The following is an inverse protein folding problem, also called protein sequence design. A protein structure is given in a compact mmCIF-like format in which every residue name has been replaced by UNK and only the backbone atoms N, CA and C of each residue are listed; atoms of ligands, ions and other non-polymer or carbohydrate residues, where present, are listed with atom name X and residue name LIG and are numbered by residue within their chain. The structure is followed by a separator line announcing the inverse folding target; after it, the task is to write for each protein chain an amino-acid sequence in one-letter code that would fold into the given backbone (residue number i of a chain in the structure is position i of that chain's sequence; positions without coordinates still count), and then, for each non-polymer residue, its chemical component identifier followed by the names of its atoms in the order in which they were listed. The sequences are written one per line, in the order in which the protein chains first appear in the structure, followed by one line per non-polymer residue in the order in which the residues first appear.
data_IF_603643013471
#
_entry.id   IF_603643013471
#
_cell.length_a   1.000
_cell.length_b   1.000
_cell.length_c   1.000
_cell.angle_alpha   90.00
_cell.angle_beta   90.00
_cell.angle_gamma   90.00
#
_symmetry.space_group_name_H-M   'P 1'
#
loop_
_entity.id
_entity.type
_entity.pdbx_description
1 polymer ?
#
# COMPACT_ATOMS: atom_id res chain seq x y z
N UNK A 1 35.02 -35.81 12.61
CA UNK A 1 34.21 -35.44 10.72
C UNK A 1 32.75 -35.85 11.09
N UNK A 2 32.38 -36.89 11.31
CA UNK A 2 31.17 -37.24 11.36
C UNK A 2 29.81 -36.10 12.17
N UNK A 3 30.40 -35.95 13.61
CA UNK A 3 29.56 -35.37 14.39
C UNK A 3 29.65 -33.97 13.73
N UNK A 4 30.12 -33.02 13.19
CA UNK A 4 30.74 -32.09 12.87
C UNK A 4 29.49 -32.01 11.26
N UNK A 5 29.37 -33.22 10.84
CA UNK A 5 28.66 -33.24 9.19
C UNK A 5 26.98 -33.41 10.31
N UNK A 6 26.94 -34.22 10.93
CA UNK A 6 25.46 -34.14 11.64
C UNK A 6 25.33 -33.01 12.64
N UNK A 7 25.78 -31.91 12.79
CA UNK A 7 25.46 -30.51 13.45
C UNK A 7 24.91 -29.66 12.37
N UNK A 8 25.93 -30.01 10.96
CA UNK A 8 25.97 -28.86 9.93
C UNK A 8 24.21 -29.77 9.45
N UNK A 9 24.31 -30.32 8.79
CA UNK A 9 22.71 -31.52 8.75
C UNK A 9 21.71 -30.85 8.90
N UNK A 10 21.78 -31.14 11.17
CA UNK A 10 20.83 -30.44 11.95
C UNK A 10 20.54 -28.79 11.67
N UNK A 11 21.55 -27.77 11.57
CA UNK A 11 21.35 -26.59 11.57
C UNK A 11 20.71 -26.14 10.16
N UNK A 12 21.25 -26.83 8.37
CA UNK A 12 20.78 -27.00 7.55
C UNK A 12 19.09 -27.14 7.80
N UNK A 13 18.90 -28.06 8.10
CA UNK A 13 17.77 -28.71 8.18
C UNK A 13 16.28 -27.68 9.38
N UNK A 14 17.06 -26.89 10.19
CA UNK A 14 16.40 -26.18 11.08
C UNK A 14 16.46 -24.52 10.11
N UNK A 15 17.36 -24.35 9.57
CA UNK A 15 17.23 -22.80 8.38
C UNK A 15 16.11 -23.07 7.08
N UNK A 16 16.34 -24.27 6.63
CA UNK A 16 14.95 -24.62 5.83
C UNK A 16 13.74 -24.86 6.39
N UNK A 17 13.42 -25.60 7.40
CA UNK A 17 12.38 -25.11 8.51
C UNK A 17 12.08 -23.92 8.55
N UNK A 18 12.69 -22.99 9.06
CA UNK A 18 12.25 -21.59 9.79
C UNK A 18 11.98 -20.98 8.34
N UNK A 19 12.68 -20.90 6.94
CA UNK A 19 12.36 -20.61 5.68
C UNK A 19 11.02 -20.99 5.15
N UNK A 20 10.71 -22.34 4.80
CA UNK A 20 9.12 -22.66 4.92
C UNK A 20 8.40 -22.42 5.73
N UNK A 21 8.64 -21.76 6.88
CA UNK A 21 7.36 -21.24 7.79
C UNK A 21 7.33 -19.84 7.24
N UNK A 22 8.12 -19.12 7.45
CA UNK A 22 8.39 -18.13 6.46
C UNK A 22 7.27 -17.60 5.28
N UNK A 23 7.51 -18.64 4.02
CA UNK A 23 6.81 -19.06 2.98
C UNK A 23 5.76 -18.91 3.72
N UNK A 24 5.26 -20.19 3.88
CA UNK A 24 3.84 -20.68 3.96
C UNK A 24 3.29 -18.93 4.58
N UNK A 25 3.30 -18.83 5.66
CA UNK A 25 2.78 -17.27 6.19
C UNK A 25 2.49 -16.51 5.00
N UNK A 26 3.92 -15.64 4.33
CA UNK A 26 3.76 -14.90 3.02
C UNK A 26 2.93 -15.58 2.33
N UNK A 27 2.90 -16.72 1.82
CA UNK A 27 1.65 -17.35 0.70
C UNK A 27 0.08 -17.03 1.69
N UNK A 28 -0.13 -17.20 2.91
CA UNK A 28 -1.20 -16.88 3.41
C UNK A 28 -1.58 -15.40 3.32
N UNK A 29 -0.40 -14.71 3.63
CA UNK A 29 -1.07 -12.74 3.51
C UNK A 29 -1.46 -12.49 1.87
N UNK A 30 -0.35 -13.29 1.34
CA UNK A 30 -0.66 -13.22 -0.51
C UNK A 30 -2.50 -13.85 -0.70
N UNK A 31 -2.77 -14.80 -0.55
CA UNK A 31 -3.68 -15.59 -0.45
C UNK A 31 -5.17 -14.61 0.31
N UNK A 32 -5.08 -13.55 1.70
CA UNK A 32 -5.98 -12.89 2.20
C UNK A 32 -6.06 -11.97 1.06
N UNK A 33 -4.86 -11.48 0.73
CA UNK A 33 -4.81 -10.42 -0.46
C UNK A 33 -5.60 -10.22 -1.37
N UNK A 34 -5.30 -11.49 -2.03
CA UNK A 34 -6.44 -12.31 -2.93
C UNK A 34 -7.44 -11.83 -2.98
N UNK A 35 -8.11 -12.82 -1.86
CA UNK A 35 -9.16 -12.90 -1.47
C UNK A 35 -10.07 -11.57 -1.21
N UNK A 36 -9.45 -10.64 -0.50
CA UNK A 36 -9.56 -9.49 -0.32
C UNK A 36 -9.69 -8.07 -1.60
N UNK A 37 -8.81 -8.29 -2.62
CA UNK A 37 -8.81 -8.06 -3.89
C UNK A 37 -10.08 -8.32 -4.50
N UNK A 38 -10.37 -9.47 -4.79
CA UNK A 38 -11.70 -9.96 -5.45
C UNK A 38 -13.21 -9.54 -4.86
N UNK A 39 -13.05 -9.18 -3.77
CA UNK A 39 -13.97 -8.64 -2.75
C UNK A 39 -13.97 -7.32 -2.99
N UNK A 40 -13.33 -6.79 -2.84
CA UNK A 40 -13.54 -5.05 -3.18
C UNK A 40 -14.02 -4.75 -4.23
N UNK A 41 -13.31 -6.04 -5.54
CA UNK A 41 -13.68 -5.51 -7.15
C UNK A 41 -15.13 -6.03 -7.28
N UNK A 42 -15.61 -6.76 -6.64
CA UNK A 42 -16.97 -7.06 -6.16
C UNK A 42 -18.03 -6.58 -5.73
N UNK A 43 -17.61 -5.50 -4.57
CA UNK A 43 -18.51 -4.50 -4.24
C UNK A 43 -18.42 -3.12 -5.10
N UNK A 44 -17.32 -3.16 -5.90
CA UNK A 44 -17.06 -1.67 -7.03
C UNK A 44 -17.99 -2.12 -7.90
N UNK A 45 -18.11 -3.49 -8.72
CA UNK A 45 -18.63 -3.86 -9.62
C UNK A 45 -20.43 -3.39 -9.30
N UNK A 46 -21.07 -3.84 -8.25
CA UNK A 46 -21.98 -3.71 -7.37
C UNK A 46 -22.79 -2.16 -7.64
N UNK A 47 -21.70 -1.45 -7.16
CA UNK A 47 -21.50 0.28 -7.13
C UNK A 47 -22.14 0.44 -8.66
N UNK A 48 -21.20 0.40 -9.59
CA UNK A 48 -21.04 0.45 -10.80
C UNK A 48 -22.66 0.49 -11.53
N UNK A 49 -22.81 -1.19 -11.32
CA UNK A 49 -24.25 -1.83 -11.91
C UNK A 49 -25.30 -0.55 -10.72
N UNK A 50 -25.10 -0.24 -9.83
CA UNK A 50 -26.50 0.10 -8.88
C UNK A 50 -26.67 1.62 -9.52
N UNK A 51 -25.58 2.75 -9.82
CA UNK A 51 -25.38 3.93 -10.74
C UNK A 51 -26.27 3.16 -12.10
N UNK A 52 -25.54 2.45 -12.43
CA UNK A 52 -26.28 1.89 -14.12
C UNK A 52 -27.61 2.07 -14.15
N UNK A 53 -28.26 1.50 -13.38
CA UNK A 53 -29.54 1.24 -13.02
C UNK A 53 -30.35 2.10 -13.07
N UNK A 54 -29.88 3.11 -11.99
CA UNK A 54 -30.29 3.91 -11.63
C UNK A 54 -30.54 5.33 -12.44
N UNK A 55 -29.27 5.14 -12.93
CA UNK A 55 -29.24 6.69 -14.50
C UNK A 55 -30.17 5.86 -15.72
N UNK A 56 -30.16 4.41 -15.79
CA UNK A 56 -31.29 4.09 -16.73
C UNK A 56 -32.69 4.21 -16.61
N UNK A 57 -33.11 4.20 -15.01
CA UNK A 57 -34.45 4.06 -14.45
C UNK A 57 -34.62 5.83 -14.79
N UNK A 58 -33.80 6.88 -14.22
CA UNK A 58 -34.20 8.25 -14.67
C UNK A 58 -34.61 8.24 -16.17
N UNK A 59 -34.08 7.86 -16.92
CA UNK A 59 -33.74 8.31 -18.35
C UNK A 59 -35.17 7.25 -18.87
N UNK A 60 -35.61 6.63 -18.57
CA UNK A 60 -36.83 5.58 -19.36
C UNK A 60 -38.06 6.51 -18.71
N UNK A 61 -37.56 7.19 -16.91
CA UNK A 61 -39.04 7.97 -16.59
C UNK A 61 -39.02 8.99 -17.27
N UNK A 62 -38.28 9.67 -17.99
CA UNK A 62 -37.95 11.14 -18.29
C UNK A 62 -37.65 11.98 -17.18
N UNK A 63 -36.85 11.85 -16.28
CA UNK A 63 -36.66 12.32 -15.04
C UNK A 63 -35.55 12.93 -14.96
N UNK A 64 -34.74 13.91 -15.71
CA UNK A 64 -33.70 14.20 -16.20
C UNK A 64 -33.20 14.95 -15.27
N UNK A 65 -33.91 16.15 -14.70
CA UNK A 65 -33.56 17.06 -13.53
C UNK A 65 -32.88 16.24 -12.27
N UNK A 66 -33.54 14.89 -12.02
CA UNK A 66 -33.15 13.87 -10.73
C UNK A 66 -31.39 13.68 -11.24
N UNK A 67 -31.03 13.32 -12.20
CA UNK A 67 -29.80 13.16 -12.86
C UNK A 67 -28.87 14.05 -12.33
N UNK A 68 -29.40 15.01 -11.63
CA UNK A 68 -28.25 16.26 -10.85
C UNK A 68 -27.58 15.63 -9.74
N UNK A 69 -28.59 14.74 -9.23
CA UNK A 69 -27.92 14.00 -7.84
C UNK A 69 -27.47 12.64 -7.87
N UNK A 70 -26.71 12.51 -9.21
CA UNK A 70 -25.56 11.68 -9.15
C UNK A 70 -24.55 11.71 -8.15
N UNK A 71 -24.15 13.11 -7.22
CA UNK A 71 -22.67 13.07 -6.38
C UNK A 71 -23.63 12.45 -4.68
N UNK A 72 -24.74 12.32 -5.35
CA UNK A 72 -25.82 11.47 -3.91
C UNK A 72 -25.13 10.06 -3.67
N UNK A 73 -25.50 9.60 -5.08
CA UNK A 73 -25.42 8.45 -5.25
C UNK A 73 -23.72 7.33 -5.59
N UNK A 74 -22.78 8.29 -6.00
CA UNK A 74 -20.94 8.06 -5.44
C UNK A 74 -20.47 9.34 -5.26
N UNK A 75 -19.66 8.98 -4.24
CA UNK A 75 -19.46 10.08 -3.39
C UNK A 75 -17.92 9.99 -4.13
N UNK A 76 -16.84 10.36 -5.27
CA UNK A 76 -15.49 10.36 -5.79
C UNK A 76 -14.53 10.43 -4.19
N UNK A 77 -14.90 11.65 -3.52
CA UNK A 77 -13.99 11.81 -2.59
C UNK A 77 -13.77 10.60 -1.81
N UNK A 78 -14.72 10.69 -1.01
CA UNK A 78 -15.30 9.59 -0.11
C UNK A 78 -15.14 8.25 -0.54
N UNK A 79 -15.02 7.58 -1.92
CA UNK A 79 -14.19 6.64 -2.43
C UNK A 79 -12.74 6.52 -2.27
N UNK A 80 -12.11 7.20 -3.21
CA UNK A 80 -10.32 7.83 -2.50
C UNK A 80 -10.08 7.91 -1.36
N UNK A 81 -10.92 8.32 -0.19
CA UNK A 81 -10.49 7.95 0.74
C UNK A 81 -10.32 6.54 1.23
N UNK A 82 -11.36 5.92 1.24
CA UNK A 82 -11.46 4.56 1.12
C UNK A 82 -10.53 4.08 0.48
N UNK A 83 -9.97 4.11 -0.85
CA UNK A 83 -8.92 3.43 -2.11
C UNK A 83 -7.69 3.87 -0.91
N UNK A 84 -7.33 4.79 0.16
CA UNK A 84 -5.70 5.47 0.68
C UNK A 84 -6.11 4.68 2.00
N UNK A 85 -6.94 4.23 2.78
CA UNK A 85 -7.11 3.54 4.08
C UNK A 85 -6.78 2.52 3.69
N UNK A 86 -7.27 1.59 2.69
CA UNK A 86 -7.01 0.38 2.57
C UNK A 86 -5.53 0.04 2.52
N UNK A 87 -5.18 0.84 0.56
CA UNK A 87 -3.67 0.84 0.95
C UNK A 87 -2.98 1.30 1.63
N UNK A 88 -3.07 2.03 2.72
CA UNK A 88 -2.21 1.92 3.68
C UNK A 88 -2.38 0.73 4.84
N UNK A 89 -3.48 0.35 4.79
CA UNK A 89 -3.84 -0.71 5.99
C UNK A 89 -2.67 -2.00 4.66
N UNK A 90 -3.04 -2.47 3.93
CA UNK A 90 -2.18 -3.70 3.43
C UNK A 90 -0.60 -3.49 3.04
N UNK A 91 -0.53 -2.32 2.52
CA UNK A 91 1.10 -2.21 2.75
C UNK A 91 1.82 -1.91 4.09
N UNK A 92 1.21 -1.41 5.20
CA UNK A 92 1.61 -1.81 6.66
C UNK A 92 1.12 -2.56 7.02
N UNK A 93 0.66 -3.96 6.48
CA UNK A 93 0.73 -5.62 7.18
C UNK A 93 2.05 -6.22 6.12
N UNK A 94 2.46 -5.63 4.92
CA UNK A 94 3.83 -5.95 4.20
C UNK A 94 4.88 -5.47 4.66
N UNK A 95 5.03 -4.06 5.13
CA UNK A 95 6.17 -3.18 5.68
C UNK A 95 5.52 -2.92 7.09
N UNK A 96 5.31 -3.24 8.18
CA UNK A 96 4.75 -2.58 9.45
C UNK A 96 6.11 -2.00 9.75
N UNK A 97 7.64 -1.93 9.76
CA UNK A 97 8.31 -0.75 10.05
C UNK A 97 8.59 0.24 9.51
N UNK A 98 7.79 0.36 7.92
CA UNK A 98 8.21 1.11 7.01
C UNK A 98 8.49 2.52 7.27
N UNK A 99 7.20 2.77 8.17
CA UNK A 99 7.44 4.42 8.73
C UNK A 99 8.53 4.89 9.40
N UNK A 100 9.24 3.68 10.43
CA UNK A 100 10.08 4.23 11.43
C UNK A 100 11.72 3.74 10.18
N UNK A 101 11.57 3.20 9.42
CA UNK A 101 12.68 2.15 8.58
C UNK A 101 12.83 3.94 7.43
N UNK A 102 11.97 4.41 6.80
CA UNK A 102 11.78 5.66 6.22
C UNK A 102 12.37 6.84 6.78
N UNK A 103 11.86 6.82 8.06
CA UNK A 103 12.75 8.20 8.91
C UNK A 103 14.02 7.75 9.13
N UNK A 104 14.68 7.18 9.08
CA UNK A 104 15.71 6.41 9.50
C UNK A 104 16.64 7.07 8.71
N UNK A 105 15.50 7.13 7.41
CA UNK A 105 16.32 7.72 5.95
C UNK A 105 16.76 9.08 6.04
N UNK A 106 15.86 10.07 6.59
CA UNK A 106 15.98 11.22 6.79
C UNK A 106 16.82 11.81 7.72
N UNK A 107 16.74 13.21 7.84
CA UNK A 107 17.55 14.01 8.70
C UNK A 107 16.53 14.03 10.11
N UNK A 108 17.71 14.06 11.34
CA UNK A 108 16.67 14.16 12.12
C UNK A 108 15.54 15.04 12.49
N UNK A 109 16.05 16.04 12.33
CA UNK A 109 15.03 17.58 12.50
C UNK A 109 13.62 16.85 11.26
N UNK A 110 14.10 16.16 10.56
CA UNK A 110 13.09 16.28 9.15
C UNK A 110 12.17 15.34 9.05
N UNK A 111 12.36 14.35 10.22
CA UNK A 111 11.49 13.23 10.38
C UNK A 111 9.88 13.43 9.83
N UNK A 112 8.97 12.59 9.09
CA UNK A 112 7.71 13.01 8.59
C UNK A 112 7.08 12.01 10.19
N UNK A 113 5.95 13.03 10.99
CA UNK A 113 5.29 12.37 11.84
C UNK A 113 3.71 12.51 11.02
N UNK A 114 2.94 11.16 11.21
CA UNK A 114 2.14 10.48 10.78
C UNK A 114 1.62 11.02 12.12
N UNK A 115 -0.01 11.68 11.45
CA UNK A 115 -1.18 12.11 12.58
C UNK A 115 -1.69 10.76 13.05
N UNK A 116 -2.57 11.07 14.62
CA UNK A 116 -3.71 10.62 15.10
C UNK A 116 -4.20 9.15 13.95
N UNK A 117 -4.86 9.95 13.29
CA UNK A 117 -6.06 9.32 11.87
C UNK A 117 -5.51 8.85 10.83
N UNK A 118 -4.18 9.06 10.85
CA UNK A 118 -3.98 8.36 9.73
C UNK A 118 -2.52 7.60 9.12
N UNK A 119 -2.67 6.11 8.94
CA UNK A 119 -1.81 5.59 8.49
C UNK A 119 -0.45 5.51 8.04
N UNK A 120 -0.56 6.34 6.70
CA UNK A 120 0.46 7.09 5.98
C UNK A 120 -0.03 8.51 5.65
N UNK A 121 0.92 9.23 5.20
CA UNK A 121 0.68 10.59 4.74
C UNK A 121 1.10 10.46 2.94
N UNK A 122 0.45 11.48 2.41
CA UNK A 122 0.99 12.18 0.93
C UNK A 122 2.37 11.65 0.57
N UNK A 123 3.57 12.11 1.58
CA UNK A 123 4.47 11.62 1.54
C UNK A 123 5.06 10.37 0.84
N UNK A 124 4.44 9.53 2.61
CA UNK A 124 5.04 8.38 2.72
C UNK A 124 4.06 7.34 1.49
N UNK A 125 2.73 7.96 1.11
CA UNK A 125 2.21 6.99 -0.14
C UNK A 125 3.09 7.10 -1.02
N UNK A 126 3.33 8.01 -1.32
CA UNK A 126 4.33 7.89 -2.94
C UNK A 126 5.49 7.38 -2.42
N UNK A 127 6.33 7.16 -1.48
CA UNK A 127 7.16 6.57 -1.34
C UNK A 127 7.03 4.76 -0.95
N UNK A 128 5.77 4.79 -0.35
CA UNK A 128 5.25 3.08 -0.72
C UNK A 128 4.85 2.61 -1.68
N UNK A 129 4.52 3.28 -2.67
CA UNK A 129 4.64 3.15 -4.10
C UNK A 129 5.50 2.49 -5.06
N UNK A 130 6.33 3.52 -4.61
CA UNK A 130 7.76 3.36 -4.97
C UNK A 130 8.36 2.27 -4.70
N UNK A 131 8.32 1.93 -3.59
CA UNK A 131 8.50 0.69 -3.08
C UNK A 131 7.83 -0.78 -3.65
N UNK A 132 6.79 -0.30 -3.73
CA UNK A 132 5.61 -1.53 -4.52
C UNK A 132 6.51 -1.75 -6.08
N UNK A 133 7.42 -0.88 -6.37
CA UNK A 133 8.12 -0.63 -7.74
C UNK A 133 7.32 0.09 -9.09
N UNK A 134 5.98 1.05 -8.09
CA UNK A 134 5.55 1.92 -8.92
C UNK A 134 6.46 3.05 -8.84
N UNK A 135 7.57 2.96 -9.77
CA UNK A 135 8.11 4.34 -10.21
C UNK A 135 8.08 5.70 -11.06
N UNK A 136 7.10 5.66 -12.26
CA UNK A 136 6.19 6.25 -12.93
C UNK A 136 5.30 7.53 -12.18
N UNK A 137 5.74 8.47 -12.67
CA UNK A 137 5.28 9.70 -11.77
C UNK A 137 3.87 10.10 -12.14
N UNK A 138 3.50 9.64 -13.73
CA UNK A 138 2.11 9.69 -14.11
C UNK A 138 1.37 8.45 -13.45
N UNK A 139 2.05 7.49 -13.12
CA UNK A 139 1.14 6.15 -11.92
C UNK A 139 0.95 6.86 -10.84
N UNK A 140 1.80 7.17 -10.36
CA UNK A 140 1.68 7.65 -8.69
C UNK A 140 0.47 9.13 -8.51
N UNK A 141 0.40 9.91 -9.88
CA UNK A 141 -0.01 10.90 -9.90
C UNK A 141 -1.95 10.41 -9.76
N UNK A 142 -2.07 9.57 -10.71
CA UNK A 142 -3.27 8.88 -10.89
C UNK A 142 -3.78 8.21 -9.90
N UNK A 143 -3.03 7.49 -9.10
CA UNK A 143 -3.30 7.05 -8.11
C UNK A 143 -3.26 8.09 -7.09
N UNK A 144 -2.63 8.72 -7.07
CA UNK A 144 -2.90 9.63 -6.05
C UNK A 144 -3.62 11.02 -5.93
N UNK A 145 -4.39 11.01 -7.34
CA UNK A 145 -4.62 12.19 -7.75
C UNK A 145 -4.43 13.78 -7.89
N UNK A 146 -3.25 13.77 -8.17
CA UNK A 146 -2.53 14.72 -8.36
C UNK A 146 -2.24 14.90 -9.41
N UNK A 147 -1.52 15.93 -9.81
CA UNK A 147 -0.96 16.35 -10.73
C UNK A 147 0.83 15.82 -11.04
N UNK A 148 1.42 15.49 -12.26
CA UNK A 148 2.39 15.03 -12.29
C UNK A 148 3.77 15.58 -11.42
N UNK A 149 2.99 17.39 -11.74
CA UNK A 149 4.14 17.98 -11.17
C UNK A 149 4.36 18.16 -9.74
N UNK A 150 2.72 17.88 -9.10
CA UNK A 150 2.56 18.18 -8.04
C UNK A 150 3.79 16.85 -6.74
N UNK A 151 3.55 15.59 -8.13
CA UNK A 151 4.18 14.44 -7.59
C UNK A 151 6.05 14.84 -7.41
N UNK A 152 6.28 15.53 -8.64
CA UNK A 152 7.87 15.88 -8.62
C UNK A 152 8.16 16.71 -7.18
N UNK A 153 7.27 17.31 -7.68
CA UNK A 153 7.61 18.49 -6.01
C UNK A 153 7.40 18.32 -4.68
N UNK A 154 6.73 16.95 -4.55
CA UNK A 154 6.47 16.64 -2.94
C UNK A 154 8.22 15.10 -2.95
N UNK A 155 8.20 14.69 -4.36
CA UNK A 155 9.86 13.89 -4.17
C UNK A 155 11.07 14.48 -4.54
N UNK A 156 10.97 16.01 -4.94
CA UNK A 156 12.20 17.05 -4.42
C UNK A 156 12.34 17.56 -2.96
N UNK A 157 10.85 17.84 -2.14
CA UNK A 157 10.87 18.46 -1.30
C UNK A 157 11.43 17.09 -0.64
N UNK A 158 11.46 15.91 -0.27
CA UNK A 158 11.46 14.90 0.53
C UNK A 158 13.10 14.49 0.36
N UNK A 159 13.50 14.64 -1.26
CA UNK A 159 15.14 14.28 -1.03
C UNK A 159 15.89 15.35 -0.51
N UNK A 160 15.65 16.78 -0.72
CA UNK A 160 16.17 17.36 0.49
C UNK A 160 16.63 17.67 1.96
N UNK A 161 15.41 16.22 2.40
CA UNK A 161 15.53 16.24 3.39
C UNK A 161 16.25 14.72 3.92
N UNK A 162 16.33 13.82 2.91
CA UNK A 162 17.49 12.90 3.03
C UNK A 162 18.51 12.77 3.37
N UNK A 163 19.40 12.14 4.07
CA UNK A 163 20.86 12.05 5.00
C UNK A 163 21.80 11.78 3.62
N UNK A 164 21.14 10.66 2.72
CA UNK A 164 22.46 10.10 1.55
C UNK A 164 21.88 11.55 0.03
N UNK A 165 22.94 10.80 -0.78
CA UNK A 165 22.75 11.07 -2.50
C UNK A 165 21.37 10.32 -2.40
N UNK A 166 21.08 11.00 -3.79
CA UNK A 166 19.71 11.15 -4.41
C UNK A 166 19.72 9.37 -4.93
N UNK A 167 20.36 8.36 -5.79
CA UNK A 167 20.78 6.98 -5.80
C UNK A 167 20.34 6.15 -4.64
N UNK A 168 21.55 6.34 -3.51
CA UNK A 168 21.52 5.51 -2.47
C UNK A 168 20.24 5.63 -1.44
N UNK A 169 19.38 6.87 -1.34
CA UNK A 169 18.10 6.83 -0.80
C UNK A 169 17.01 6.26 -1.46
N UNK A 170 17.33 6.39 -2.80
CA UNK A 170 15.94 5.44 -3.74
C UNK A 170 16.69 4.10 -3.28
N UNK A 171 17.46 3.59 -3.88
CA UNK A 171 18.44 2.02 -3.12
C UNK A 171 17.76 1.72 -1.73
N UNK A 172 18.06 2.22 -0.68
CA UNK A 172 17.55 2.70 0.75
C UNK A 172 16.19 2.11 0.90
N UNK A 173 15.45 3.01 0.12
CA UNK A 173 14.10 2.63 0.34
C UNK A 173 13.36 1.28 -0.11
N UNK A 174 13.83 0.74 -1.08
CA UNK A 174 13.88 -0.54 -1.84
C UNK A 174 13.90 -1.83 -0.82
N UNK A 175 15.01 -1.38 -0.31
CA UNK A 175 15.73 -2.53 0.89
C UNK A 175 14.49 -2.33 2.18
N UNK A 176 13.86 -1.50 2.36
CA UNK A 176 13.17 -1.58 3.80
C UNK A 176 12.20 -3.21 3.30
N UNK A 177 12.31 -3.89 4.55
CA UNK A 177 11.97 -5.03 4.42
C UNK A 177 10.48 -5.28 4.85
N UNK A 178 10.37 -6.38 4.35
CA UNK A 178 8.77 -7.29 4.80
C UNK A 178 9.17 -7.61 6.38
N UNK A 179 8.53 -7.37 6.81
CA UNK A 179 8.43 -8.34 8.00
C UNK A 179 7.43 -9.12 8.45
N UNK A 180 7.37 -10.88 8.01
CA UNK A 180 6.15 -11.40 8.17
C UNK A 180 5.95 -11.50 9.51
N UNK A 181 6.43 -11.35 10.59
CA UNK A 181 6.59 -12.01 11.51
C UNK A 181 4.75 -11.13 12.92
N UNK A 182 3.98 -11.03 11.83
CA UNK A 182 2.75 -10.55 12.63
C UNK A 182 1.99 -12.01 11.96
N UNK A 183 2.08 -13.13 12.56
CA UNK A 183 0.66 -13.91 12.82
C UNK A 183 0.50 -14.01 14.58
N UNK A 184 -0.02 -13.00 15.28
CA UNK A 184 -0.95 -13.29 16.12
C UNK A 184 -2.66 -12.97 16.08
N UNK A 185 -3.07 -13.72 15.83
CA UNK A 185 -4.64 -13.97 15.86
C UNK A 185 -4.89 -15.30 15.89
N UNK A 186 -4.41 -15.83 16.85
CA UNK A 186 -5.69 -16.54 17.40
C UNK A 186 -5.83 -15.80 18.63
N UNK A 187 -7.57 -15.23 18.62
CA UNK A 187 -8.69 -14.86 19.45
C UNK A 187 -9.74 -15.00 18.55
#
# INVERSE_FOLDING_TARGET
MILISFRRLYIARLTIRKSNDKLIEANKIKDEYIADFFSQNSEYIEKIENLQKWVNRMMVTKQYEALRKIPQHINIQQEREILFERFDKIFLKLFPNFVEEFNSLLKDEDRIEVKENQLLNTDLRIYALIRLGIHENEKIASFLNYSVNTIYTYKTKIKSKAKSSTDEFKQKVMEIKIDLKFSGFNQ
#
